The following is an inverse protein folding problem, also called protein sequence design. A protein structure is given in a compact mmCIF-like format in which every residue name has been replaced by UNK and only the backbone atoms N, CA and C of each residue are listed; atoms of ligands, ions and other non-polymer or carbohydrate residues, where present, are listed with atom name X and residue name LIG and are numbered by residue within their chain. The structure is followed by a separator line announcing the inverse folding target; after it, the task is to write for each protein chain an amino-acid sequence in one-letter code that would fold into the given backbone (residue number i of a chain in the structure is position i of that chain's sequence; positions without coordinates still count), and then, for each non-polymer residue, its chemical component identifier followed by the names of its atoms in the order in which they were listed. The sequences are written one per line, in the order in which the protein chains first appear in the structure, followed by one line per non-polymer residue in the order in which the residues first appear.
data_IF_002288827019
#
_entry.id   IF_002288827019
#
_cell.length_a   1.000
_cell.length_b   1.000
_cell.length_c   1.000
_cell.angle_alpha   90.00
_cell.angle_beta   90.00
_cell.angle_gamma   90.00
#
_symmetry.space_group_name_H-M   'P 1'
#
loop_
_entity.id
_entity.type
_entity.pdbx_description
1 polymer ?
#
# COMPACT_ATOMS: atom_id res chain seq x y z
N UNK A 1 -3.47 -26.80 3.89
CA UNK A 1 -2.66 -25.85 4.46
C UNK A 1 -3.50 -25.21 5.73
N UNK A 2 -2.46 -25.70 6.87
CA UNK A 2 -3.33 -24.72 8.43
C UNK A 2 -3.54 -23.14 8.13
N UNK A 3 -4.79 -22.72 8.56
CA UNK A 3 -5.57 -21.73 8.63
C UNK A 3 -4.10 -20.88 9.16
N UNK A 4 -3.90 -19.50 8.34
CA UNK A 4 -3.22 -18.66 8.68
C UNK A 4 -3.42 -17.94 9.93
N UNK A 5 -2.36 -18.05 10.90
CA UNK A 5 -2.33 -16.86 12.45
C UNK A 5 -3.11 -15.67 12.13
N UNK A 6 -2.85 -14.90 10.89
CA UNK A 6 -3.08 -13.30 10.88
C UNK A 6 -3.65 -13.22 9.03
N UNK A 7 -4.38 -12.40 8.78
CA UNK A 7 -4.60 -12.14 7.76
C UNK A 7 -4.40 -10.53 7.04
N UNK A 8 -4.36 -10.30 5.93
CA UNK A 8 -4.05 -9.20 5.27
C UNK A 8 -5.21 -8.20 4.62
N UNK A 9 -5.17 -7.28 4.68
CA UNK A 9 -6.07 -6.15 4.25
C UNK A 9 -5.16 -5.13 3.71
N UNK A 10 -5.31 -5.61 2.16
CA UNK A 10 -4.98 -4.66 1.17
C UNK A 10 -5.77 -3.45 0.84
N UNK A 11 -4.60 -2.58 1.67
CA UNK A 11 -5.41 -0.58 1.58
C UNK A 11 -4.57 -0.07 0.34
N UNK A 12 -5.80 -0.26 -0.88
CA UNK A 12 -4.97 0.30 -2.56
C UNK A 12 -5.87 1.88 -2.14
N UNK A 13 -5.59 3.10 -3.27
CA UNK A 13 -5.62 4.28 -3.70
C UNK A 13 -4.68 4.98 -3.69
N UNK A 14 -5.19 5.59 -4.47
CA UNK A 14 -3.88 7.08 -5.64
C UNK A 14 -2.88 7.87 -4.11
N UNK A 15 -2.22 7.92 -4.78
CA UNK A 15 -1.21 8.59 -4.07
C UNK A 15 -1.74 9.67 -3.26
N UNK A 16 -1.38 10.65 -2.13
CA UNK A 16 -1.96 11.74 -1.06
C UNK A 16 -3.75 11.01 -0.74
N UNK A 17 -4.62 9.74 -1.19
CA UNK A 17 -5.56 9.68 -1.16
C UNK A 17 -5.72 10.00 0.84
N UNK A 18 -5.05 9.33 1.34
CA UNK A 18 -4.86 9.40 2.38
C UNK A 18 -4.87 8.01 3.35
N UNK A 19 -4.52 7.10 2.63
CA UNK A 19 -3.76 5.73 2.76
C UNK A 19 -3.20 5.17 4.26
N UNK A 20 -2.29 5.85 4.11
CA UNK A 20 -1.82 5.77 5.48
C UNK A 20 -2.20 6.58 6.68
N UNK A 21 -3.14 7.35 6.64
CA UNK A 21 -3.91 8.06 7.72
C UNK A 21 -5.01 7.44 8.50
N UNK A 22 -5.52 6.89 7.57
CA UNK A 22 -6.44 5.82 7.65
C UNK A 22 -6.11 4.46 8.27
N UNK A 23 -5.24 3.72 8.22
CA UNK A 23 -4.43 2.79 8.45
C UNK A 23 -3.72 2.59 9.70
N UNK A 24 -3.17 3.96 9.86
CA UNK A 24 -2.98 4.59 11.37
C UNK A 24 -3.74 4.56 12.73
N UNK A 25 -4.97 5.36 11.81
CA UNK A 25 -6.15 5.56 12.74
C UNK A 25 -7.04 3.99 13.30
N UNK A 26 -6.72 2.95 12.22
CA UNK A 26 -7.30 1.60 12.78
C UNK A 26 -6.62 1.20 13.74
N UNK A 27 -5.33 1.68 14.09
CA UNK A 27 -4.85 0.54 15.61
C UNK A 27 -4.51 -0.45 15.26
N UNK A 28 -4.61 -0.95 13.86
CA UNK A 28 -4.59 -2.71 13.30
C UNK A 28 -2.64 -2.02 12.50
N UNK A 29 -1.83 -3.38 13.00
CA UNK A 29 -0.02 -3.35 12.85
C UNK A 29 -0.51 -2.95 11.13
N UNK A 30 0.30 -2.55 10.79
CA UNK A 30 0.39 -1.63 9.43
C UNK A 30 2.10 -2.57 9.16
N UNK A 31 1.80 -2.89 7.25
CA UNK A 31 3.07 -3.11 6.41
C UNK A 31 3.17 -1.88 5.39
N UNK A 32 3.92 -1.42 5.62
CA UNK A 32 4.55 -0.02 3.87
C UNK A 32 5.07 -1.28 2.75
N UNK A 33 3.88 -0.91 2.00
CA UNK A 33 4.18 -1.38 0.82
C UNK A 33 5.28 -0.50 -0.07
N UNK A 34 5.43 0.74 0.27
CA UNK A 34 6.56 1.34 -0.29
C UNK A 34 7.93 0.76 -0.38
N UNK A 35 7.54 0.20 1.08
CA UNK A 35 9.27 -0.48 1.24
C UNK A 35 9.64 -1.37 0.33
N UNK A 36 9.12 -1.86 -0.63
CA UNK A 36 9.01 -2.54 -1.27
C UNK A 36 9.61 -1.76 -3.03
N UNK A 37 9.91 -0.93 -3.07
CA UNK A 37 10.62 -0.30 -4.40
C UNK A 37 11.88 -1.15 -4.51
N UNK A 38 12.00 -1.38 -6.28
CA UNK A 38 13.16 -1.69 -6.40
C UNK A 38 14.61 -0.22 -6.11
N UNK A 39 15.72 -0.82 -5.92
CA UNK A 39 16.71 0.42 -5.97
C UNK A 39 17.12 0.86 -7.21
N UNK A 40 17.17 1.74 -7.69
CA UNK A 40 17.79 2.64 -8.46
C UNK A 40 18.75 2.13 -9.18
N UNK A 41 19.42 1.30 -8.96
CA UNK A 41 20.25 0.73 -9.81
C UNK A 41 19.87 -0.69 -10.72
N UNK A 42 18.61 -1.03 -10.10
CA UNK A 42 18.10 -1.84 -10.48
C UNK A 42 17.69 -2.24 -12.14
N UNK A 43 18.66 -2.86 -13.10
CA UNK A 43 18.26 -2.71 -14.28
C UNK A 43 17.14 -2.97 -15.25
N UNK A 44 15.78 -3.69 -14.25
CA UNK A 44 14.36 -4.38 -14.30
C UNK A 44 13.33 -2.62 -14.51
N UNK A 45 14.16 -1.41 -14.20
CA UNK A 45 13.46 -0.56 -13.50
C UNK A 45 12.95 -0.23 -15.33
N UNK A 46 11.71 0.05 -15.12
CA UNK A 46 11.12 0.96 -16.30
C UNK A 46 11.70 2.53 -16.25
N UNK A 47 12.01 2.84 -17.52
CA UNK A 47 12.19 4.07 -18.21
C UNK A 47 10.96 5.03 -18.80
N UNK A 48 10.68 6.00 -18.74
CA UNK A 48 10.03 7.44 -19.21
C UNK A 48 10.42 8.53 -19.66
N UNK A 49 10.64 9.08 -20.84
CA UNK A 49 11.24 9.91 -21.35
C UNK A 49 12.78 10.26 -20.55
N UNK A 50 13.57 9.20 -20.45
CA UNK A 50 15.02 8.87 -20.06
C UNK A 50 15.01 8.72 -18.53
N UNK A 51 14.17 8.95 -17.57
CA UNK A 51 13.90 8.96 -16.33
C UNK A 51 13.07 7.68 -15.45
N UNK A 52 13.64 7.18 -14.50
CA UNK A 52 12.85 5.78 -13.91
C UNK A 52 10.80 6.17 -13.60
N UNK A 53 10.45 5.54 -14.30
CA UNK A 53 9.25 5.94 -13.75
C UNK A 53 8.54 4.88 -12.52
N UNK A 54 8.86 5.30 -11.81
CA UNK A 54 8.56 5.32 -10.22
C UNK A 54 6.59 4.96 -9.97
N UNK A 55 6.06 5.74 -10.79
CA UNK A 55 4.87 5.44 -10.50
C UNK A 55 3.97 4.08 -11.45
N UNK A 56 5.06 3.42 -12.13
CA UNK A 56 4.90 2.10 -13.17
C UNK A 56 4.88 0.99 -11.49
N UNK A 57 3.90 -0.51 -12.03
CA UNK A 57 3.76 -1.41 -11.13
C UNK A 57 5.39 -2.15 -11.37
N UNK A 58 6.07 -2.10 -12.36
CA UNK A 58 7.14 -2.69 -12.72
C UNK A 58 8.65 -2.03 -11.50
N UNK A 59 8.38 -1.22 -11.21
CA UNK A 59 9.34 -0.45 -10.42
C UNK A 59 9.42 -0.59 -8.97
N UNK A 60 8.48 -1.73 -8.78
CA UNK A 60 8.18 -2.26 -7.47
C UNK A 60 8.07 -4.11 -7.45
N UNK A 61 8.53 -4.44 -6.28
CA UNK A 61 8.74 -6.13 -6.18
C UNK A 61 7.41 -6.55 -5.19
N UNK A 62 6.48 -6.84 -6.46
CA UNK A 62 5.52 -7.98 -5.71
C UNK A 62 5.45 -8.99 -5.29
N UNK A 63 6.66 -9.70 -5.81
CA UNK A 63 6.81 -10.90 -5.32
C UNK A 63 7.52 -10.81 -3.52
N UNK A 64 8.46 -9.59 -3.73
CA UNK A 64 9.28 -9.98 -2.10
C UNK A 64 7.60 -9.26 -1.36
N UNK A 65 7.11 -8.63 -1.68
CA UNK A 65 5.52 -7.84 -0.61
C UNK A 65 4.90 -9.10 -0.38
N UNK A 66 4.43 -10.12 -1.71
CA UNK A 66 3.67 -11.27 -1.19
C UNK A 66 4.70 -11.88 -0.14
N UNK A 67 5.83 -12.63 -0.19
CA UNK A 67 6.63 -13.22 0.58
C UNK A 67 6.19 -12.60 1.90
N UNK A 68 6.60 -11.24 2.04
CA UNK A 68 6.78 -10.68 3.40
C UNK A 68 4.93 -11.35 3.87
N UNK A 69 4.51 -10.87 3.50
CA UNK A 69 2.83 -10.80 3.75
C UNK A 69 2.58 -12.08 4.04
N UNK A 70 2.45 -13.51 3.50
CA UNK A 70 2.74 -14.70 3.77
C UNK A 70 3.52 -15.15 4.90
N UNK A 71 4.77 -14.83 5.39
CA UNK A 71 5.32 -15.07 6.30
C UNK A 71 4.85 -14.18 7.65
N UNK A 72 4.26 -13.11 7.67
CA UNK A 72 3.70 -12.64 8.35
C UNK A 72 2.45 -12.86 8.99
N UNK A 73 1.41 -13.89 7.94
CA UNK A 73 0.46 -14.30 8.15
C UNK A 73 0.58 -15.73 8.86
N UNK A 74 1.55 -16.54 8.40
CA UNK A 74 2.02 -17.80 9.24
C UNK A 74 2.95 -17.57 10.13
N UNK A 75 3.39 -16.73 10.68
CA UNK A 75 4.61 -17.36 11.66
C UNK A 75 4.04 -15.69 12.63
N UNK A 76 3.52 -14.59 12.25
CA UNK A 76 3.03 -13.95 13.33
C UNK A 76 4.56 -12.58 13.08
N UNK A 77 5.61 -13.19 12.24
CA UNK A 77 6.78 -11.98 12.41
C UNK A 77 7.06 -12.13 10.91
N UNK A 78 7.74 -11.20 10.31
CA UNK A 78 8.84 -10.96 9.14
C UNK A 78 9.72 -9.82 9.36
N UNK A 79 10.62 -10.62 8.62
CA UNK A 79 11.94 -9.28 8.44
C UNK A 79 11.59 -8.66 6.80
N UNK A 80 11.23 -7.23 7.21
CA UNK A 80 10.36 -6.12 6.16
C UNK A 80 11.85 -5.40 6.14
N UNK A 81 12.09 -5.02 4.62
CA UNK A 81 13.14 -4.35 4.09
C UNK A 81 12.70 -2.63 4.55
N UNK A 82 13.77 -1.72 4.41
CA UNK A 82 13.40 -0.48 4.94
C UNK A 82 13.99 0.54 3.57
N UNK A 83 12.60 1.15 2.75
CA UNK A 83 13.09 1.85 1.63
C UNK A 83 13.37 3.46 2.13
N UNK A 84 14.60 3.91 1.80
CA UNK A 84 14.63 5.62 1.71
C UNK A 84 14.51 5.91 0.49
N UNK A 85 12.81 6.64 0.11
CA UNK A 85 12.88 7.42 -0.91
C UNK A 85 13.44 8.32 -1.24
N UNK A 86 14.21 9.29 -0.23
CA UNK A 86 15.07 10.17 -0.64
C UNK A 86 16.52 9.86 -1.38
N UNK A 87 16.45 8.62 -1.05
CA UNK A 87 18.20 8.30 -1.49
C UNK A 87 17.80 6.74 -2.75
N UNK A 88 16.30 6.37 -3.07
CA UNK A 88 15.75 5.59 -4.57
C UNK A 88 16.46 4.49 -3.54
N UNK A 89 16.38 3.59 -2.61
CA UNK A 89 17.16 2.31 -2.35
C UNK A 89 17.22 2.35 -0.78
N UNK A 90 17.24 0.68 -0.67
CA UNK A 90 17.19 0.13 0.51
C UNK A 90 18.14 0.64 1.62
N UNK A 91 17.92 0.49 3.05
CA UNK A 91 18.92 1.17 3.83
C UNK A 91 18.95 0.17 4.97
N UNK A 92 18.58 -0.78 4.86
CA UNK A 92 17.75 -2.12 6.03
C UNK A 92 16.96 -2.63 6.10
N UNK A 93 16.80 -3.16 7.31
CA UNK A 93 15.69 -4.07 7.50
C UNK A 93 15.13 -3.76 8.66
N UNK A 94 14.17 -4.17 9.30
CA UNK A 94 13.31 -3.71 10.41
C UNK A 94 11.98 -5.36 10.89
N UNK A 95 12.14 -5.96 12.18
CA UNK A 95 11.20 -6.90 12.21
C UNK A 95 9.76 -6.02 12.37
N UNK A 96 9.01 -6.62 11.65
CA UNK A 96 7.62 -6.43 11.98
C UNK A 96 6.99 -7.39 12.66
N UNK A 97 5.97 -7.66 13.29
CA UNK A 97 5.11 -8.17 14.03
C UNK A 97 3.31 -8.30 14.11
N UNK A 98 2.55 -9.03 14.16
CA UNK A 98 1.53 -9.18 13.70
C UNK A 98 0.86 -10.46 15.42
N UNK A 99 -0.54 -9.78 15.50
CA UNK A 99 -0.61 -10.58 16.77
C UNK A 99 -1.86 -12.20 15.90
N UNK A 100 -1.72 -13.34 16.61
CA UNK A 100 -2.40 -14.34 15.69
C UNK A 100 -3.75 -14.26 16.04
N UNK A 101 -4.58 -14.48 15.12
CA UNK A 101 -6.14 -14.18 15.79
C UNK A 101 -6.54 -12.57 14.69
N UNK A 102 -5.61 -12.16 14.12
CA UNK A 102 -6.00 -10.71 13.92
C UNK A 102 -5.52 -10.43 12.92
N UNK A 103 -5.74 -9.01 12.05
CA UNK A 103 -5.85 -8.58 10.63
C UNK A 103 -4.84 -7.85 10.86
N UNK A 104 -3.94 -7.36 9.88
CA UNK A 104 -3.47 -6.48 9.48
C UNK A 104 -3.27 -5.60 8.56
N UNK A 105 -2.85 -4.31 7.85
CA UNK A 105 -2.62 -3.72 7.01
C UNK A 105 -1.69 -3.59 6.36
N UNK A 106 -1.77 -3.94 4.86
CA UNK A 106 -0.32 -3.78 4.18
C UNK A 106 -1.06 -2.72 2.96
N UNK A 107 -0.54 -1.26 3.27
CA UNK A 107 -0.73 -0.15 2.35
C UNK A 107 0.28 0.23 1.09
N UNK A 108 -0.24 0.61 -0.15
CA UNK A 108 0.76 1.66 -0.98
C UNK A 108 -0.23 1.35 -2.34
N UNK A 109 0.37 2.35 -2.90
CA UNK A 109 -0.06 2.40 -3.97
C UNK A 109 -0.39 1.12 -5.04
N UNK A 110 0.52 0.40 -4.78
CA UNK A 110 0.66 -0.94 -6.00
C UNK A 110 -0.24 -2.26 -4.98
N UNK A 111 -0.83 -1.89 -3.97
CA UNK A 111 -1.69 -2.90 -3.04
C UNK A 111 -2.83 -3.74 -4.10
N UNK A 112 -2.97 -3.46 -4.94
CA UNK A 112 -3.92 -4.03 -5.85
C UNK A 112 -3.40 -4.73 -6.49
N UNK A 113 -2.15 -5.13 -7.01
CA UNK A 113 -1.16 -5.51 -7.83
C UNK A 113 -1.04 -7.30 -7.21
N UNK A 114 -1.21 -7.11 -5.84
CA UNK A 114 -0.92 -8.69 -5.44
C UNK A 114 -2.61 -9.22 -4.70
N UNK A 115 -3.32 -8.50 -5.30
CA UNK A 115 -4.84 -9.01 -4.73
C UNK A 115 -5.10 -10.58 -5.21
N UNK A 116 -4.80 -10.61 -6.51
CA UNK A 116 -4.94 -12.32 -6.69
C UNK A 116 -3.59 -13.42 -5.74
N UNK A 117 -2.67 -12.67 -6.20
CA UNK A 117 -1.75 -13.75 -4.97
C UNK A 117 -1.58 -13.79 -3.42
N UNK A 118 -2.00 -13.04 -3.20
CA UNK A 118 -2.97 -13.29 -1.29
C UNK A 118 -4.37 -13.88 -1.20
N UNK A 119 -5.10 -13.56 -2.23
CA UNK A 119 -6.03 -14.70 -2.44
C UNK A 119 -5.50 -16.01 -2.39
N UNK A 120 -5.03 -16.03 -3.90
CA UNK A 120 -4.57 -17.71 -3.98
C UNK A 120 -4.02 -18.35 -2.76
N UNK A 121 -3.22 -17.71 -1.98
CA UNK A 121 -2.77 -18.54 -0.33
C UNK A 121 -3.72 -18.31 0.47
N UNK A 122 -4.68 -18.01 0.42
CA UNK A 122 -5.68 -17.74 1.78
C UNK A 122 -5.20 -16.76 2.69
N UNK A 123 -4.36 -15.59 2.44
CA UNK A 123 -3.69 -14.83 3.43
C UNK A 123 -4.80 -13.42 3.30
N UNK A 124 -5.58 -13.28 2.27
CA UNK A 124 -6.31 -12.21 2.56
C UNK A 124 -7.58 -12.06 2.92
N UNK A 125 -7.82 -11.31 3.90
CA UNK A 125 -8.91 -11.16 4.32
C UNK A 125 -9.39 -9.86 3.29
N UNK A 126 -9.07 -9.09 3.21
CA UNK A 126 -9.88 -8.01 2.27
C UNK A 126 -9.11 -7.03 1.52
N UNK A 127 -9.59 -6.26 0.20
CA UNK A 127 -9.33 -5.62 -0.44
C UNK A 127 -9.68 -4.11 -0.95
N UNK A 128 -8.86 -3.55 -0.40
CA UNK A 128 -10.34 -2.03 -0.34
C UNK A 128 -9.41 -0.83 -1.12
N UNK A 129 -9.88 -0.12 -2.15
CA UNK A 129 -9.40 1.33 -2.90
C UNK A 129 -10.11 2.14 -1.86
N UNK A 130 -9.14 3.17 -1.33
CA UNK A 130 -9.17 4.79 -0.98
C UNK A 130 -9.60 5.51 -2.16
N UNK A 131 -10.72 5.95 -2.47
CA UNK A 131 -11.12 6.68 -3.13
C UNK A 131 -11.85 7.68 -2.51
N UNK A 132 -11.24 8.98 -2.87
CA UNK A 132 -10.97 10.61 -2.82
C UNK A 132 -11.43 11.14 -3.90
N UNK A 133 -12.14 12.84 -3.99
CA UNK A 133 -12.25 13.83 -4.80
C UNK A 133 -10.93 14.23 -5.15
N UNK A 134 -10.16 13.94 -6.75
CA UNK A 134 -9.61 14.56 -7.38
C UNK A 134 -8.20 15.52 -6.52
N UNK A 135 -9.09 16.45 -6.69
CA UNK A 135 -8.84 17.94 -6.25
C UNK A 135 -8.08 17.95 -4.79
N UNK A 136 -8.40 17.14 -3.89
CA UNK A 136 -8.12 17.17 -2.11
C UNK A 136 -6.91 16.07 -2.53
N UNK A 137 -7.24 15.08 -3.25
CA UNK A 137 -5.47 14.34 -3.41
C UNK A 137 -4.82 14.98 -4.31
N UNK A 138 -4.77 15.86 -4.88
CA UNK A 138 -3.74 16.42 -6.00
C UNK A 138 -3.34 17.81 -4.41
N UNK A 139 -4.20 18.69 -3.69
CA UNK A 139 -3.50 19.80 -3.04
C UNK A 139 -2.48 19.02 -2.01
N UNK A 140 -3.31 17.65 -1.24
CA UNK A 140 -2.71 17.02 -0.21
C UNK A 140 -1.37 16.67 -0.51
N UNK A 141 -1.12 16.05 -1.63
CA UNK A 141 0.19 15.90 -2.75
C UNK A 141 1.12 16.50 -2.41
N UNK A 142 0.85 17.72 -3.32
CA UNK A 142 1.43 18.81 -3.30
C UNK A 142 2.18 19.54 -2.21
N UNK A 143 1.56 19.89 -0.78
CA UNK A 143 1.48 20.35 0.02
C UNK A 143 2.68 19.68 0.99
N UNK A 144 2.39 18.16 0.73
CA UNK A 144 3.27 17.51 1.18
C UNK A 144 4.74 17.19 0.63
N UNK A 145 4.58 17.29 -0.55
CA UNK A 145 6.07 17.28 -1.39
C UNK A 145 6.87 19.03 -1.77
N UNK A 146 6.34 20.07 -1.54
CA UNK A 146 6.33 20.98 -0.91
C UNK A 146 7.33 21.16 0.33
N UNK A 147 6.81 20.22 1.62
CA UNK A 147 7.14 20.35 2.95
C UNK A 147 8.19 19.55 2.65
N UNK A 148 8.09 18.89 2.30
CA UNK A 148 9.03 17.54 2.04
C UNK A 148 10.53 17.77 1.07
N UNK A 149 10.49 19.47 0.11
CA UNK A 149 11.94 19.65 -0.33
C UNK A 149 12.11 18.98 -1.20
N UNK A 150 10.94 17.36 -2.03
CA UNK A 150 11.42 16.75 -2.22
C UNK A 150 11.90 17.31 -3.97
N UNK A 151 11.44 18.25 -5.04
CA UNK A 151 11.46 18.62 -6.03
C UNK A 151 11.19 20.02 -6.22
N UNK A 152 11.75 20.96 -7.59
CA UNK A 152 11.13 22.18 -7.52
C UNK A 152 9.30 22.54 -7.91
N UNK A 153 9.12 23.57 -7.60
CA UNK A 153 7.43 23.35 -7.40
C UNK A 153 6.87 23.69 -8.69
N UNK A 154 7.72 24.19 -9.55
CA UNK A 154 7.19 23.73 -11.16
C UNK A 154 7.26 22.25 -11.76
N UNK A 155 7.70 21.31 -10.90
CA UNK A 155 7.62 19.91 -11.83
C UNK A 155 6.86 19.54 -10.76
N UNK A 156 6.76 19.89 -9.71
CA UNK A 156 5.59 19.21 -8.72
C UNK A 156 4.12 19.42 -9.55
N UNK A 157 3.75 20.43 -9.32
CA UNK A 157 2.65 21.17 -10.12
C UNK A 157 2.36 19.98 -11.57
N UNK A 158 3.26 20.46 -12.25
CA UNK A 158 3.42 19.49 -13.59
C UNK A 158 3.01 18.16 -13.06
N UNK A 159 3.57 17.24 -12.67
CA UNK A 159 3.15 16.05 -12.11
C UNK A 159 1.84 15.55 -11.35
N UNK A 160 1.87 16.61 -10.40
CA UNK A 160 0.03 16.82 -9.78
C UNK A 160 -0.86 16.56 -10.96
N UNK A 161 -0.74 17.89 -11.81
CA UNK A 161 -1.59 17.75 -12.90
C UNK A 161 -1.69 16.24 -13.91
N UNK A 162 -0.73 15.72 -13.98
CA UNK A 162 -0.95 14.49 -15.15
C UNK A 162 -1.30 13.06 -13.61
N UNK A 163 -1.10 13.23 -12.87
CA UNK A 163 -1.70 12.39 -11.59
C UNK A 163 -2.67 12.38 -11.85
N UNK A 164 -3.78 13.90 -11.25
CA UNK A 164 -5.25 14.34 -11.13
C UNK A 164 -5.95 13.97 -12.92
N UNK A 165 -5.41 13.76 -13.61
CA UNK A 165 -6.03 13.30 -14.65
C UNK A 165 -6.15 12.09 -14.84
N UNK A 166 -4.91 11.10 -14.34
CA UNK A 166 -4.90 9.61 -14.44
C UNK A 166 -5.57 8.81 -12.87
N UNK A 167 -6.04 9.94 -12.11
CA UNK A 167 -6.68 9.22 -11.12
C UNK A 167 -7.61 8.22 -10.79
N UNK A 168 -8.52 8.61 -11.88
CA UNK A 168 -9.80 7.67 -12.42
C UNK A 168 -9.32 6.76 -12.96
N UNK A 169 -8.46 6.62 -13.89
CA UNK A 169 -7.94 5.28 -14.40
C UNK A 169 -7.46 3.89 -13.09
N UNK A 170 -6.36 4.78 -12.46
CA UNK A 170 -5.71 4.51 -11.58
C UNK A 170 -6.49 4.08 -10.18
N UNK A 171 -7.62 4.16 -10.39
CA UNK A 171 -8.84 3.72 -9.20
C UNK A 171 -9.36 2.62 -10.33
N UNK A 172 -9.70 2.31 -11.53
CA UNK A 172 -10.11 1.80 -11.98
C UNK A 172 -9.35 0.35 -12.44
N UNK A 173 -8.31 0.77 -12.60
CA UNK A 173 -7.34 -0.47 -12.55
C UNK A 173 -7.62 -0.87 -11.04
N UNK A 174 -7.47 -0.67 -9.94
CA UNK A 174 -7.42 -1.01 -9.19
C UNK A 174 -8.80 -2.25 -8.27
N UNK A 175 -9.48 -1.22 -8.97
CA UNK A 175 -10.86 -2.16 -8.86
C UNK A 175 -10.73 -3.32 -9.68
N UNK A 176 -10.33 -3.20 -10.91
CA UNK A 176 -10.42 -4.31 -11.71
C UNK A 176 -9.27 -5.38 -11.40
N UNK A 177 -8.69 -5.47 -10.50
CA UNK A 177 -7.45 -6.01 -9.99
C UNK A 177 -8.11 -7.11 -8.70
N UNK A 178 -9.05 -6.41 -8.66
CA UNK A 178 -10.57 -6.91 -7.22
C UNK A 178 -10.58 -6.08 -6.36
N UNK A 179 -10.11 -4.79 -5.88
CA UNK A 179 -9.92 -4.07 -4.59
C UNK A 179 -11.49 -3.60 -4.84
N UNK A 180 -12.30 -3.52 -3.34
CA UNK A 180 -13.52 -2.34 -3.43
C UNK A 180 -13.01 -1.17 -3.35
N UNK A 181 -13.61 0.06 -3.95
CA UNK A 181 -14.04 0.90 -3.65
C UNK A 181 -14.75 1.69 -2.68
N UNK A 182 -14.34 2.58 -1.99
CA UNK A 182 -14.86 2.84 -0.94
C UNK A 182 -14.02 4.47 -0.33
N UNK A 183 -15.29 5.11 0.02
CA UNK A 183 -14.88 6.54 1.10
C UNK A 183 -14.71 6.57 2.14
N UNK A 184 -13.91 7.15 2.57
CA UNK A 184 -12.80 7.38 3.80
C UNK A 184 -13.93 6.48 5.04
N UNK A 185 -15.09 7.28 4.96
CA UNK A 185 -15.36 6.66 6.32
C UNK A 185 -16.58 5.13 5.70
N UNK A 186 -16.32 4.63 4.80
CA UNK A 186 -16.48 3.05 4.51
C UNK A 186 -15.38 2.21 4.66
N UNK A 187 -13.90 2.83 4.45
CA UNK A 187 -13.08 1.59 4.41
C UNK A 187 -13.21 1.89 6.47
N UNK A 188 -13.13 2.98 6.88
CA UNK A 188 -12.82 3.25 8.36
C UNK A 188 -13.69 1.98 9.05
N UNK A 189 -14.66 2.15 8.63
CA UNK A 189 -15.84 1.59 8.96
C UNK A 189 -15.69 -0.16 8.63
N UNK A 190 -15.79 -0.36 7.73
CA UNK A 190 -14.94 -2.13 7.28
C UNK A 190 -13.73 -2.43 8.03
N UNK A 191 -12.73 -1.78 8.20
CA UNK A 191 -11.49 -1.75 9.16
C UNK A 191 -11.72 -2.18 10.83
N UNK A 192 -12.83 -1.37 11.21
CA UNK A 192 -13.26 -1.74 12.54
C UNK A 192 -14.29 -3.24 12.59
N UNK A 193 -15.08 -3.48 11.85
CA UNK A 193 -15.94 -4.69 11.36
C UNK A 193 -14.62 -5.97 11.62
N UNK A 194 -13.61 -5.80 10.48
CA UNK A 194 -12.38 -6.98 10.40
C UNK A 194 -11.53 -6.98 11.68
N UNK A 195 -11.53 -5.71 12.53
CA UNK A 195 -10.64 -5.97 13.67
C UNK A 195 -11.44 -6.80 14.57
N UNK A 196 -12.92 -6.07 14.92
CA UNK A 196 -13.68 -6.76 15.66
C UNK A 196 -13.72 -7.97 15.44
N UNK A 197 -13.99 -8.69 14.14
CA UNK A 197 -14.33 -10.26 14.12
C UNK A 197 -12.76 -10.86 14.26
N UNK A 198 -11.76 -10.29 14.29
CA UNK A 198 -10.40 -10.73 14.37
C UNK A 198 -10.15 -11.00 15.78
N UNK A 199 -10.69 -10.53 17.03
CA UNK A 199 -10.48 -10.44 18.36
C UNK A 199 -11.98 -11.22 19.05
N UNK A 200 -12.83 -11.29 18.36
CA UNK A 200 -13.99 -12.55 18.68
C UNK A 200 -13.13 -14.09 18.24
N UNK A 201 -12.64 -14.52 16.94
CA UNK A 201 -11.98 -15.69 16.77
C UNK A 201 -11.07 -15.91 18.12
N UNK A 202 -9.86 -14.78 18.95
CA UNK A 202 -9.26 -14.93 19.68
C UNK A 202 -9.49 -15.49 20.66
N UNK A 203 -10.77 -15.61 21.60
CA UNK A 203 -11.60 -15.29 22.66
C UNK A 203 -12.51 -16.39 22.69
N UNK A 204 -12.31 -17.21 21.45
CA UNK A 204 -12.86 -18.27 21.62
C UNK A 204 -11.92 -19.59 21.22
#
# INVERSE_FOLDING_TARGET
MPAPRARVVLLAGPSGSGKSYVARRSGLPILSLDDFYKDTGDPTLPRLDGAVDWDSPAAWDAAAAVRVICELSADGTADVPVYDISRDRHVGHRTVSVLSGTVFIAEGIFAAEIVAGCSTRGVLADALCLRRWPVVTFVRRLLRDLREGRKPPAVLIRRGLRLWRTERAVVRRQCALGARPGSRRQVERRLRELAAAGQESRSA
#
